data_IF_522291363535
#
_entry.id   IF_522291363535
#
_cell.length_a   1.000
_cell.length_b   1.000
_cell.length_c   1.000
_cell.angle_alpha   90.00
_cell.angle_beta   90.00
_cell.angle_gamma   90.00
#
_symmetry.space_group_name_H-M   'P 1'
#
loop_
_entity.id
_entity.type
_entity.pdbx_description
1 polymer ?
#
# COMPACT_ATOMS: atom_id res chain seq x y z
N UNK A 1 -15.59 4.64 -17.65
CA UNK A 1 -14.73 5.45 -16.60
C UNK A 1 -14.58 5.56 -15.02
N UNK A 2 -13.49 4.67 -14.32
CA UNK A 2 -13.74 4.45 -13.34
C UNK A 2 -12.80 5.81 -12.75
N UNK A 3 -12.89 6.85 -12.17
CA UNK A 3 -12.08 7.46 -11.58
C UNK A 3 -11.44 6.92 -10.22
N UNK A 4 -9.75 6.66 -11.07
CA UNK A 4 -8.81 5.92 -10.00
C UNK A 4 -8.74 6.62 -8.81
N UNK A 5 -9.77 6.27 -7.57
CA UNK A 5 -9.36 7.22 -6.32
C UNK A 5 -8.14 7.33 -5.81
N UNK A 6 -7.34 8.12 -6.04
CA UNK A 6 -6.11 7.96 -5.73
C UNK A 6 -6.15 8.10 -4.50
N UNK A 7 -5.26 7.34 -3.88
CA UNK A 7 -5.33 7.32 -2.29
C UNK A 7 -4.03 7.76 -1.71
N UNK A 8 -4.60 9.58 -1.06
CA UNK A 8 -3.33 9.93 -0.72
C UNK A 8 -3.41 10.15 1.20
N UNK A 9 -2.41 9.26 1.32
CA UNK A 9 -1.55 9.74 2.99
C UNK A 9 -0.78 10.25 3.14
N UNK A 10 -1.27 11.34 4.20
CA UNK A 10 0.27 12.56 4.43
C UNK A 10 0.58 12.21 5.44
N UNK A 11 2.23 12.44 5.78
CA UNK A 11 2.85 12.60 7.01
C UNK A 11 2.33 11.89 7.92
N UNK A 12 2.28 11.65 9.13
CA UNK A 12 2.28 10.42 9.86
C UNK A 12 1.49 9.23 9.81
N UNK A 13 0.08 9.43 9.20
CA UNK A 13 -0.89 8.54 8.62
C UNK A 13 -0.27 7.17 8.00
N UNK A 14 1.15 8.03 7.34
CA UNK A 14 1.67 6.48 6.18
C UNK A 14 2.06 5.69 7.27
N UNK A 15 2.69 5.65 8.26
CA UNK A 15 3.33 4.72 8.82
C UNK A 15 2.16 4.27 9.14
N UNK A 16 0.91 4.43 9.79
CA UNK A 16 -0.18 3.47 10.12
C UNK A 16 -1.25 3.28 8.82
N UNK A 17 -1.45 3.64 8.19
CA UNK A 17 -1.38 3.01 6.65
C UNK A 17 -0.46 1.60 6.41
N UNK A 18 0.54 1.73 6.37
CA UNK A 18 1.75 0.58 6.06
C UNK A 18 0.99 -0.57 6.82
N UNK A 19 1.09 -0.57 8.61
CA UNK A 19 0.55 -1.59 8.85
C UNK A 19 -0.53 -1.92 9.00
N UNK A 20 -1.47 -1.14 8.76
CA UNK A 20 -2.94 -1.23 8.53
C UNK A 20 -3.12 -2.07 7.25
N UNK A 21 -2.33 -2.12 6.55
CA UNK A 21 -2.41 -3.07 5.12
C UNK A 21 -2.32 -4.40 5.61
N UNK A 22 -1.65 -4.38 7.05
CA UNK A 22 -0.81 -5.99 7.09
C UNK A 22 -1.46 -6.66 8.07
N UNK A 23 -2.78 -5.86 8.63
CA UNK A 23 -3.76 -6.60 9.55
C UNK A 23 -4.22 -5.27 10.47
N UNK A 24 -4.94 -5.35 11.57
CA UNK A 24 -5.69 -4.37 12.61
C UNK A 24 -4.66 -3.90 13.04
N UNK A 25 -4.28 -2.70 13.91
CA UNK A 25 -3.61 -1.95 14.41
C UNK A 25 -4.02 -1.32 15.55
N UNK A 26 -3.36 -1.77 16.71
CA UNK A 26 -3.68 -1.03 18.25
C UNK A 26 -2.87 0.17 18.46
N UNK A 27 -3.38 1.09 18.14
CA UNK A 27 -3.28 2.92 18.38
C UNK A 27 -4.03 3.42 19.52
N UNK A 28 -2.17 3.97 20.15
CA UNK A 28 -3.41 4.94 21.27
C UNK A 28 -4.20 6.28 20.85
N UNK A 29 -5.45 6.33 21.79
CA UNK A 29 -6.04 7.03 21.85
C UNK A 29 -6.16 8.52 21.53
N UNK A 30 -4.77 8.85 21.89
CA UNK A 30 -4.44 10.52 21.50
C UNK A 30 -3.73 10.65 20.34
N UNK A 31 -3.16 9.44 19.95
CA UNK A 31 -2.57 9.57 18.33
C UNK A 31 -3.92 10.16 17.06
N UNK A 32 -4.97 8.97 17.54
CA UNK A 32 -6.06 9.31 16.85
C UNK A 32 -6.48 10.77 16.43
N UNK A 33 -6.30 11.43 17.55
CA UNK A 33 -6.40 13.28 17.37
C UNK A 33 -5.27 13.92 16.33
N UNK A 34 -4.50 13.17 16.08
CA UNK A 34 -3.58 13.70 14.57
C UNK A 34 -4.62 13.77 13.33
N UNK A 35 -3.93 15.36 12.63
CA UNK A 35 -5.05 15.23 11.36
C UNK A 35 -4.59 14.78 10.44
N UNK A 36 -3.28 14.11 10.39
CA UNK A 36 -3.21 13.05 9.38
C UNK A 36 -3.94 11.64 9.70
N UNK A 37 -4.19 11.55 10.83
CA UNK A 37 -4.88 9.87 10.92
C UNK A 37 -5.91 9.99 11.01
N UNK A 38 -6.66 11.24 11.07
CA UNK A 38 -8.10 12.06 10.94
C UNK A 38 -8.53 11.85 9.49
N UNK A 39 -7.55 12.33 8.52
CA UNK A 39 -7.65 12.16 7.26
C UNK A 39 -7.72 10.99 6.68
N UNK A 40 -6.63 10.45 7.39
CA UNK A 40 -7.10 8.64 6.68
C UNK A 40 -8.44 7.66 6.83
N UNK A 41 -8.66 7.93 8.37
CA UNK A 41 -10.41 7.54 8.99
C UNK A 41 -11.50 8.12 8.20
N UNK A 42 -11.23 9.51 8.27
CA UNK A 42 -12.79 10.29 7.07
C UNK A 42 -12.44 9.91 5.58
N UNK A 43 -11.33 9.66 5.19
CA UNK A 43 -11.38 8.56 3.70
C UNK A 43 -11.71 7.53 3.36
N UNK A 44 -12.12 7.11 4.30
CA UNK A 44 -12.95 5.79 4.55
C UNK A 44 -12.12 4.40 4.41
N UNK A 45 -10.81 4.62 4.40
CA UNK A 45 -9.77 3.70 3.85
C UNK A 45 -9.30 2.43 4.93
N UNK A 46 -9.63 3.64 6.70
CA UNK A 46 -9.34 2.35 7.29
C UNK A 46 -10.58 3.03 8.51
N UNK A 47 -11.06 2.47 9.48
CA UNK A 47 -12.02 2.39 10.73
C UNK A 47 -11.58 2.02 11.85
N UNK A 48 -12.51 2.17 12.72
CA UNK A 48 -11.96 1.45 14.35
C UNK A 48 -12.97 1.05 14.53
N UNK A 49 -12.91 -0.79 15.16
CA UNK A 49 -13.49 -1.81 15.72
C UNK A 49 -13.56 -2.06 17.16
N UNK A 50 -12.40 -2.16 17.63
CA UNK A 50 -12.49 -2.40 18.72
C UNK A 50 -11.80 -1.35 20.12
N UNK A 51 -11.90 -0.86 20.82
CA UNK A 51 -12.23 0.00 21.59
C UNK A 51 -11.86 -0.58 23.07
N UNK A 52 -10.70 0.20 23.60
CA UNK A 52 -10.22 -0.35 25.01
C UNK A 52 -9.59 0.53 25.25
N UNK A 53 -9.93 1.37 26.29
CA UNK A 53 -9.11 2.82 26.71
C UNK A 53 -7.73 2.24 27.77
N UNK A 54 -6.81 2.77 27.45
CA UNK A 54 -6.59 3.95 26.08
C UNK A 54 -6.00 3.44 24.72
N UNK A 55 -6.71 2.16 24.15
CA UNK A 55 -6.03 2.17 22.90
C UNK A 55 -7.38 1.95 21.71
N UNK A 56 -6.88 1.97 20.72
CA UNK A 56 -8.16 1.57 20.03
C UNK A 56 -7.78 0.25 18.91
N UNK A 57 -8.38 -0.34 18.33
CA UNK A 57 -8.08 -1.16 16.85
C UNK A 57 -8.31 -0.57 15.55
N UNK A 58 -7.59 -0.14 14.70
CA UNK A 58 -7.82 0.65 13.82
C UNK A 58 -7.44 -0.96 12.52
N UNK A 59 -8.11 -0.88 11.81
CA UNK A 59 -8.79 -1.83 10.33
C UNK A 59 -8.92 -1.78 9.11
N UNK A 60 -8.47 -1.96 7.97
CA UNK A 60 -9.11 -1.74 6.96
C UNK A 60 -10.82 -1.67 6.59
N UNK A 61 -11.04 -0.89 6.58
CA UNK A 61 -12.69 -0.57 5.67
C UNK A 61 -12.67 -1.69 4.75
N UNK A 62 -11.70 -2.45 3.68
CA UNK A 62 -11.76 -2.89 2.81
C UNK A 62 -10.47 -4.28 2.61
N UNK A 63 -11.33 -5.03 3.38
CA UNK A 63 -10.33 -6.38 3.35
C UNK A 63 -9.17 -7.03 2.15
N UNK A 64 -9.90 -6.80 1.19
CA UNK A 64 -9.13 -6.95 -0.13
C UNK A 64 -7.92 -6.24 -0.64
N UNK A 65 -7.95 -5.12 0.87
CA UNK A 65 -6.58 -4.26 -0.14
C UNK A 65 -5.53 -4.56 1.27
N UNK A 66 -6.02 -5.88 1.77
CA UNK A 66 -4.40 -6.41 3.10
C UNK A 66 -3.70 -6.78 1.82
N UNK A 67 -2.38 -6.80 2.17
CA UNK A 67 -0.96 -7.39 2.11
C UNK A 67 -0.78 -8.60 2.11
N UNK A 68 -0.57 -9.70 1.13
CA UNK A 68 0.18 -10.92 1.91
C UNK A 68 1.72 -10.57 2.40
N UNK A 69 1.99 -11.93 2.93
CA UNK A 69 3.80 -11.44 2.97
C UNK A 69 4.33 -11.70 1.42
N UNK A 70 3.85 -12.07 0.87
CA UNK A 70 5.13 -12.08 -0.55
C UNK A 70 4.71 -10.94 -0.95
N UNK A 71 3.77 -9.97 -0.60
CA UNK A 71 3.82 -8.87 -1.16
C UNK A 71 4.45 -7.50 -0.52
N UNK A 72 4.46 -8.26 1.00
CA UNK A 72 4.87 -7.56 1.56
C UNK A 72 6.63 -7.05 1.30
N UNK A 73 7.23 -8.10 1.68
CA UNK A 73 8.59 -8.74 0.79
C UNK A 73 8.56 -7.91 -0.41
N UNK A 74 8.33 -7.99 -1.21
CA UNK A 74 8.10 -7.58 -2.57
C UNK A 74 8.15 -6.01 -2.41
N UNK A 75 7.63 -5.25 -1.76
CA UNK A 75 7.29 -3.83 -1.63
C UNK A 75 9.13 -3.75 -0.63
N UNK A 76 9.32 -4.33 0.25
CA UNK A 76 10.30 -4.38 1.22
C UNK A 76 11.66 -4.16 0.29
N UNK A 77 11.62 -5.16 -1.03
CA UNK A 77 12.55 -4.58 -1.95
C UNK A 77 12.28 -3.71 -2.89
N UNK A 78 11.45 -3.04 -3.16
CA UNK A 78 11.58 -2.01 -3.50
C UNK A 78 11.78 -0.74 -3.32
N UNK A 79 11.51 -0.50 -1.82
CA UNK A 79 11.92 0.89 -0.97
C UNK A 79 13.68 0.75 -0.41
N UNK A 80 13.93 -0.54 -0.62
CA UNK A 80 15.53 -0.67 -0.19
C UNK A 80 16.06 -0.53 -1.28
N UNK A 81 15.76 -1.11 -2.11
CA UNK A 81 16.24 -0.44 -3.95
C UNK A 81 17.31 0.66 -4.02
N UNK A 82 18.59 0.77 -4.14
CA UNK A 82 19.05 1.80 -4.14
C UNK A 82 19.69 2.10 -5.52
N UNK A 83 19.84 0.66 -6.27
CA UNK A 83 20.77 0.21 -7.17
C UNK A 83 20.46 1.25 -9.00
N UNK A 84 19.48 1.56 -8.73
CA UNK A 84 18.79 2.19 -10.28
C UNK A 84 17.67 2.21 -10.52
N UNK A 85 16.57 2.89 -11.74
CA UNK A 85 15.91 2.54 -11.85
C UNK A 85 15.33 1.47 -12.04
N UNK A 86 13.87 0.96 -11.31
CA UNK A 86 13.21 -0.59 -11.26
C UNK A 86 12.93 -0.40 -12.62
N UNK A 87 13.13 -1.64 -13.38
CA UNK A 87 12.70 -2.17 -14.57
C UNK A 87 11.68 -3.40 -14.63
N UNK A 88 10.41 -3.43 -15.31
CA UNK A 88 9.57 -4.56 -15.75
C UNK A 88 10.66 -6.11 -15.21
N UNK A 89 11.49 -5.94 -15.73
CA UNK A 89 12.49 -7.10 -15.82
C UNK A 89 12.82 -7.70 -15.02
N UNK A 90 13.47 -6.61 -13.95
CA UNK A 90 13.99 -6.57 -12.29
C UNK A 90 12.63 -7.09 -11.49
N UNK A 91 11.43 -6.11 -12.03
CA UNK A 91 9.87 -6.90 -11.17
C UNK A 91 9.70 -8.15 -11.43
N UNK A 92 9.49 -8.70 -12.63
CA UNK A 92 9.70 -10.34 -12.86
C UNK A 92 9.96 -10.95 -12.22
N UNK A 93 11.69 -10.82 -12.08
CA UNK A 93 12.62 -11.43 -11.14
C UNK A 93 12.07 -11.60 -9.71
N UNK A 94 12.01 -10.38 -9.21
CA UNK A 94 12.25 -10.52 -7.88
C UNK A 94 10.55 -11.19 -7.57
N UNK A 95 9.63 -10.71 -8.01
CA UNK A 95 8.46 -11.46 -8.26
C UNK A 95 8.12 -12.54 -8.05
N UNK A 96 9.29 -13.71 -9.17
CA UNK A 96 9.29 -14.90 -9.11
C UNK A 96 10.16 -15.60 -8.13
N UNK A 97 11.26 -14.75 -7.74
CA UNK A 97 11.95 -15.78 -6.40
C UNK A 97 11.41 -15.47 -5.30
N UNK A 98 9.86 -14.35 -4.97
CA UNK A 98 9.42 -14.18 -3.92
C UNK A 98 7.84 -14.89 -4.17
N UNK A 99 7.90 -15.59 -5.28
CA UNK A 99 6.88 -16.31 -5.26
C UNK A 99 5.48 -15.83 -4.75
N UNK A 100 5.36 -14.48 -5.54
CA UNK A 100 4.25 -13.49 -5.70
C UNK A 100 2.99 -13.54 -6.51
N UNK A 101 1.68 -14.53 -6.11
CA UNK A 101 0.94 -14.75 -6.78
C UNK A 101 0.29 -13.54 -7.98
N UNK A 102 0.38 -13.60 -9.44
CA UNK A 102 -0.15 -12.63 -10.41
C UNK A 102 0.58 -11.08 -10.06
N UNK A 103 1.97 -11.72 -10.38
CA UNK A 103 3.18 -9.84 -9.76
C UNK A 103 2.48 -9.01 -10.59
N UNK A 104 2.28 -8.82 -11.75
CA UNK A 104 1.08 -7.72 -12.74
C UNK A 104 0.05 -7.17 -11.80
N UNK A 105 -0.75 -7.93 -11.05
CA UNK A 105 -1.69 -7.46 -10.21
C UNK A 105 -1.00 -6.75 -9.19
N UNK A 106 -0.20 -7.41 -8.10
CA UNK A 106 0.44 -7.01 -7.05
C UNK A 106 0.93 -5.30 -7.15
N UNK A 107 2.02 -5.71 -8.49
CA UNK A 107 2.83 -4.52 -8.71
C UNK A 107 1.77 -3.09 -8.96
N UNK A 108 0.71 -3.57 -9.72
CA UNK A 108 -0.04 -2.29 -9.78
C UNK A 108 -1.10 -1.70 -8.72
N UNK A 109 -1.80 -3.20 -7.62
CA UNK A 109 -1.80 -2.72 -6.40
C UNK A 109 -1.04 -1.80 -5.62
N UNK A 110 0.29 -2.44 -5.47
CA UNK A 110 1.54 -1.36 -4.88
C UNK A 110 1.57 -0.04 -5.04
N UNK A 111 1.29 0.56 -6.61
CA UNK A 111 1.00 1.04 -7.21
C UNK A 111 -0.59 2.25 -7.07
N UNK A 112 -1.17 1.68 -6.96
CA UNK A 112 -2.60 2.01 -6.50
C UNK A 112 -2.33 2.31 -4.95
N UNK A 113 -2.05 1.91 -4.30
CA UNK A 113 -2.11 2.15 -2.93
C UNK A 113 -0.69 3.39 -2.16
N UNK A 114 -0.38 3.47 -3.66
CA UNK A 114 0.66 4.83 -3.23
C UNK A 114 1.73 4.30 -2.64
N UNK A 115 2.21 3.34 -2.83
CA UNK A 115 3.41 2.36 -1.56
C UNK A 115 4.81 2.78 -2.27
N UNK A 116 4.90 3.04 -3.62
CA UNK A 116 6.05 2.86 -4.31
C UNK A 116 5.68 3.73 -5.62
N UNK A 117 6.79 4.56 -6.06
CA UNK A 117 6.84 5.52 -6.98
C UNK A 117 7.70 5.24 -8.36
N UNK A 118 6.89 5.37 -9.21
CA UNK A 118 7.48 5.08 -10.43
C UNK A 118 7.67 6.38 -11.26
N UNK A 119 8.97 6.48 -11.91
CA UNK A 119 9.07 7.41 -12.85
C UNK A 119 7.83 7.28 -13.93
N UNK A 120 7.76 8.29 -14.70
CA UNK A 120 6.67 8.35 -16.14
C UNK A 120 7.40 7.25 -17.02
N UNK A 121 8.47 7.34 -17.33
CA UNK A 121 8.78 6.73 -18.24
C UNK A 121 8.49 5.12 -17.56
N UNK A 122 8.84 4.53 -16.14
CA UNK A 122 8.49 3.35 -15.43
C UNK A 122 7.06 3.67 -15.83
N UNK A 123 6.41 3.91 -15.37
CA UNK A 123 5.01 4.08 -15.42
C UNK A 123 4.11 4.03 -16.57
N UNK A 124 4.45 4.27 -17.79
CA UNK A 124 4.31 3.96 -19.30
C UNK A 124 4.62 2.63 -19.47
N UNK A 125 5.55 1.85 -19.13
CA UNK A 125 5.95 1.15 -19.51
C UNK A 125 5.31 -0.10 -17.90
N UNK A 126 5.23 0.01 -17.42
CA UNK A 126 3.99 -0.63 -16.47
C UNK A 126 2.42 -0.48 -17.30
N UNK A 127 1.93 0.66 -17.33
CA UNK A 127 1.07 0.71 -17.82
C UNK A 127 0.54 0.11 -19.21
N UNK A 128 1.58 0.36 -20.27
CA UNK A 128 1.70 -0.35 -21.38
C UNK A 128 1.91 -2.15 -21.59
N UNK A 129 2.43 -2.39 -20.06
CA UNK A 129 2.74 -3.79 -20.10
C UNK A 129 1.28 -4.24 -18.84
N UNK A 130 0.65 -3.82 -18.40
CA UNK A 130 -0.71 -3.72 -17.82
C UNK A 130 -2.17 -3.68 -18.73
N UNK A 131 -1.75 -3.07 -19.59
CA UNK A 131 -2.94 -2.16 -19.83
C UNK A 131 -3.55 -3.24 -21.55
N UNK A 132 -3.73 -4.86 -21.30
CA UNK A 132 -4.34 -5.39 -22.47
C UNK A 132 -5.32 -6.58 -21.67
N UNK A 133 -6.56 -6.49 -22.07
CA UNK A 133 -7.84 -7.41 -21.81
C UNK A 133 -8.81 -7.21 -20.19
#
# INVERSE_FOLDING_TARGET
>A
MDEETKISVTGNAINLWYQVLRGPVAVPEWELRCADIQELLNSGLVKIVDSTFPVKFVELCNPSMAMSINEQKLLTLLKTYKSGPVTVGLLRAWSGELRVERPLKTIKKLFDLRLVEFSDKEKKQVQACFGCR
#
